data_IF_310900611669
#
_entry.id   IF_310900611669
#
_cell.length_a   1.000
_cell.length_b   1.000
_cell.length_c   1.000
_cell.angle_alpha   90.00
_cell.angle_beta   90.00
_cell.angle_gamma   90.00
#
_symmetry.space_group_name_H-M   'P 1'
#
loop_
_entity.id
_entity.type
_entity.pdbx_description
1 polymer ?
#
# COMPACT_ATOMS: atom_id res chain seq x y z
N UNK A 1 -19.85 43.96 -61.14
CA UNK A 1 -21.06 42.24 -60.51
C UNK A 1 -20.51 41.69 -59.34
N UNK A 2 -20.68 42.57 -58.26
CA UNK A 2 -20.81 41.69 -56.77
C UNK A 2 -21.82 42.14 -56.17
N UNK A 3 -23.37 41.58 -56.58
CA UNK A 3 -24.43 41.80 -55.67
C UNK A 3 -25.12 40.80 -55.52
N UNK A 4 -24.48 39.98 -54.47
CA UNK A 4 -24.62 38.73 -54.40
C UNK A 4 -24.08 38.25 -52.65
N UNK A 5 -24.36 38.87 -51.08
CA UNK A 5 -24.44 38.61 -50.01
C UNK A 5 -25.51 39.11 -49.47
N UNK A 6 -26.47 40.25 -49.50
CA UNK A 6 -27.23 40.10 -48.16
C UNK A 6 -28.16 39.01 -47.97
N UNK A 7 -27.22 38.09 -47.35
CA UNK A 7 -27.46 36.58 -46.74
C UNK A 7 -28.29 37.17 -45.25
N UNK A 8 -29.69 37.40 -45.63
CA UNK A 8 -30.58 37.29 -44.68
C UNK A 8 -29.87 36.72 -43.36
N UNK A 9 -29.72 37.40 -42.61
CA UNK A 9 -29.25 37.25 -41.10
C UNK A 9 -30.36 37.17 -40.28
N UNK A 10 -31.33 35.99 -40.10
CA UNK A 10 -32.25 35.77 -39.24
C UNK A 10 -32.68 36.69 -38.02
N UNK A 11 -33.04 37.51 -37.36
CA UNK A 11 -33.26 37.90 -36.15
C UNK A 11 -33.63 36.79 -34.84
N UNK A 12 -32.26 36.87 -33.93
CA UNK A 12 -32.32 36.13 -33.01
C UNK A 12 -33.52 36.20 -31.76
N UNK A 13 -34.27 34.93 -31.89
CA UNK A 13 -35.25 34.99 -30.70
C UNK A 13 -35.30 35.76 -29.84
N UNK A 14 -35.83 36.66 -29.48
CA UNK A 14 -36.26 37.50 -27.93
C UNK A 14 -35.87 36.88 -27.03
N UNK A 15 -34.68 36.56 -26.27
CA UNK A 15 -34.46 35.18 -25.23
C UNK A 15 -35.52 35.62 -24.11
N UNK A 16 -36.48 35.10 -24.06
CA UNK A 16 -37.87 34.95 -22.98
C UNK A 16 -36.34 35.26 -21.89
N UNK A 17 -37.64 36.29 -20.83
CA UNK A 17 -37.38 36.04 -19.50
C UNK A 17 -36.98 35.16 -18.83
N UNK A 18 -35.58 34.48 -18.19
CA UNK A 18 -35.20 33.27 -17.66
C UNK A 18 -36.17 33.50 -16.05
N UNK A 19 -37.62 32.84 -15.74
CA UNK A 19 -38.18 32.81 -14.93
C UNK A 19 -37.30 32.48 -13.94
N UNK A 20 -36.79 32.72 -12.80
CA UNK A 20 -36.04 32.78 -11.92
C UNK A 20 -36.83 32.35 -10.71
N UNK A 21 -37.47 30.93 -11.07
CA UNK A 21 -38.31 30.12 -10.10
C UNK A 21 -37.38 30.77 -8.95
N UNK A 22 -38.11 31.10 -7.37
CA UNK A 22 -37.93 31.09 -5.99
C UNK A 22 -38.43 29.71 -5.78
N UNK A 23 -37.26 28.83 -5.51
CA UNK A 23 -37.07 27.46 -5.21
C UNK A 23 -37.62 27.74 -3.27
N UNK A 24 -38.54 27.40 -3.43
CA UNK A 24 -39.39 27.55 -2.14
C UNK A 24 -38.66 27.23 -1.17
N UNK A 25 -38.76 27.83 0.18
CA UNK A 25 -37.55 27.98 1.28
C UNK A 25 -37.60 26.62 2.04
N UNK A 26 -39.34 25.83 1.48
CA UNK A 26 -39.13 24.40 1.85
C UNK A 26 -37.97 22.91 1.23
N UNK A 27 -37.97 23.79 -0.19
CA UNK A 27 -36.71 23.01 -1.10
C UNK A 27 -35.58 23.19 -0.54
N UNK A 28 -35.01 24.03 -0.09
CA UNK A 28 -33.61 24.65 0.28
C UNK A 28 -33.76 24.24 2.02
N UNK A 29 -34.29 23.71 2.80
CA UNK A 29 -34.30 23.28 4.13
C UNK A 29 -34.36 21.77 3.57
N UNK A 30 -35.19 21.11 2.63
CA UNK A 30 -35.01 19.85 2.31
C UNK A 30 -33.97 19.39 2.35
N UNK A 31 -32.80 20.27 0.92
CA UNK A 31 -31.67 19.91 0.57
C UNK A 31 -30.48 19.68 1.44
N UNK A 32 -30.98 21.14 2.54
CA UNK A 32 -29.95 21.17 3.98
C UNK A 32 -30.19 19.99 4.71
N UNK A 33 -31.23 19.22 4.54
CA UNK A 33 -31.30 18.14 6.01
C UNK A 33 -30.72 16.75 4.85
N UNK A 34 -31.58 16.42 4.08
CA UNK A 34 -30.45 15.52 3.08
C UNK A 34 -28.86 15.60 2.91
N UNK A 35 -28.26 16.77 2.99
CA UNK A 35 -27.10 16.63 3.13
C UNK A 35 -26.62 16.57 4.04
N UNK A 36 -27.31 17.15 5.80
CA UNK A 36 -26.56 16.96 6.61
C UNK A 36 -26.73 15.60 7.30
N UNK A 37 -27.89 14.96 6.61
CA UNK A 37 -27.97 13.41 6.96
C UNK A 37 -27.15 12.14 5.99
N UNK A 38 -26.66 12.43 4.95
CA UNK A 38 -25.51 12.20 4.22
C UNK A 38 -24.52 12.38 4.89
N UNK A 39 -23.91 13.57 5.26
CA UNK A 39 -22.91 14.09 5.92
C UNK A 39 -22.72 13.03 7.22
N UNK A 40 -23.51 13.15 8.02
CA UNK A 40 -24.09 12.14 9.52
C UNK A 40 -23.30 10.77 9.28
N UNK A 41 -24.13 10.36 8.08
CA UNK A 41 -24.10 8.38 7.39
C UNK A 41 -22.67 8.52 7.43
N UNK A 42 -21.89 9.05 6.26
CA UNK A 42 -20.80 9.36 6.05
C UNK A 42 -19.40 9.43 7.13
N UNK A 43 -19.90 10.12 8.37
CA UNK A 43 -18.88 10.23 9.46
C UNK A 43 -18.98 8.49 10.10
N UNK A 44 -20.37 8.28 10.16
CA UNK A 44 -20.73 7.24 11.30
C UNK A 44 -20.38 5.97 10.23
N UNK A 45 -19.79 5.65 9.32
CA UNK A 45 -19.14 4.81 8.30
C UNK A 45 -17.78 4.74 8.14
N UNK A 46 -16.89 6.10 7.95
CA UNK A 46 -15.87 6.33 8.18
C UNK A 46 -14.82 5.12 9.03
N UNK A 47 -15.38 5.58 10.74
CA UNK A 47 -14.26 4.20 10.87
C UNK A 47 -14.44 2.66 10.37
N UNK A 48 -15.55 2.40 10.13
CA UNK A 48 -15.20 0.83 9.56
C UNK A 48 -14.81 1.23 8.19
N UNK A 49 -14.51 2.35 7.18
CA UNK A 49 -13.86 2.03 5.84
C UNK A 49 -12.40 2.35 6.53
N UNK A 50 -12.02 3.50 7.16
CA UNK A 50 -10.60 3.28 7.83
C UNK A 50 -9.82 1.68 8.11
N UNK A 51 -10.92 0.96 8.69
CA UNK A 51 -10.26 -0.42 9.13
C UNK A 51 -10.20 -1.38 7.93
N UNK A 52 -11.14 -1.36 6.51
CA UNK A 52 -10.64 -1.64 5.04
C UNK A 52 -9.69 -1.16 4.77
N UNK A 53 -9.35 0.09 4.71
CA UNK A 53 -8.19 1.00 3.64
C UNK A 53 -6.83 0.45 4.59
N UNK A 54 -6.89 -0.05 5.66
CA UNK A 54 -5.90 -0.63 6.54
C UNK A 54 -5.47 -1.94 6.13
N UNK A 55 -6.26 -2.04 5.26
CA UNK A 55 -6.12 -3.76 4.88
C UNK A 55 -4.74 -4.03 3.85
N UNK A 56 -4.08 -4.75 4.55
CA UNK A 56 -2.97 -5.41 4.05
C UNK A 56 -2.03 -4.97 2.70
N UNK A 57 -0.67 -4.69 3.24
CA UNK A 57 0.43 -4.35 3.10
C UNK A 57 0.57 -5.31 2.01
N UNK A 58 1.27 -4.94 0.66
CA UNK A 58 1.44 -5.68 -0.60
C UNK A 58 2.19 -6.91 -0.57
N UNK A 59 1.30 -7.97 -0.89
CA UNK A 59 1.62 -9.33 -1.58
C UNK A 59 3.12 -9.43 -1.89
N UNK A 60 4.09 -9.49 -0.81
CA UNK A 60 5.64 -9.94 -0.80
C UNK A 60 5.22 -11.94 -0.45
N UNK A 61 5.74 -12.92 -0.96
CA UNK A 61 5.77 -14.51 -0.78
C UNK A 61 5.58 -15.00 0.44
N UNK A 62 4.61 -14.99 1.13
CA UNK A 62 4.29 -15.51 2.06
C UNK A 62 2.89 -14.88 2.61
N UNK A 63 2.08 -15.64 3.03
CA UNK A 63 0.89 -15.53 3.74
C UNK A 63 0.78 -14.94 5.20
N UNK A 64 1.67 -14.58 5.54
CA UNK A 64 1.99 -14.33 6.75
C UNK A 64 2.68 -12.83 7.09
N UNK A 65 1.41 -11.83 7.86
CA UNK A 65 1.69 -10.94 8.42
C UNK A 65 2.56 -10.62 9.53
N UNK A 66 3.97 -10.23 9.00
CA UNK A 66 5.23 -9.88 9.68
C UNK A 66 5.40 -8.73 10.38
N UNK A 67 5.69 -8.08 11.22
CA UNK A 67 5.74 -6.78 11.85
C UNK A 67 7.24 -6.25 11.27
N UNK A 68 7.59 -4.99 11.42
CA UNK A 68 8.48 -3.98 10.63
C UNK A 68 9.97 -4.68 11.28
N UNK A 69 9.69 -5.67 12.55
CA UNK A 69 11.06 -5.70 12.33
C UNK A 69 11.12 -7.36 12.26
N UNK A 70 10.41 -8.00 11.75
CA UNK A 70 10.63 -9.21 10.96
C UNK A 70 10.61 -8.99 9.35
N UNK A 71 10.22 -8.12 9.16
CA UNK A 71 10.18 -7.99 7.72
C UNK A 71 12.04 -6.68 7.43
N UNK A 72 12.43 -6.15 8.10
CA UNK A 72 13.66 -5.59 8.42
C UNK A 72 14.51 -6.79 8.66
N UNK A 73 14.28 -8.37 9.20
CA UNK A 73 14.89 -9.18 9.27
C UNK A 73 15.27 -10.14 8.37
N UNK A 74 14.08 -9.95 7.57
CA UNK A 74 14.24 -10.37 5.62
C UNK A 74 14.68 -9.83 4.81
N UNK A 75 14.25 -8.74 4.85
CA UNK A 75 15.78 -7.50 4.49
C UNK A 75 16.96 -7.43 4.53
N UNK A 76 17.51 -7.81 5.84
CA UNK A 76 18.99 -8.07 6.34
C UNK A 76 19.46 -9.84 5.70
N UNK A 77 18.23 -10.89 5.61
CA UNK A 77 18.69 -12.16 4.48
C UNK A 77 18.38 -11.78 3.11
N UNK A 78 18.08 -10.76 2.40
CA UNK A 78 18.23 -10.63 0.93
C UNK A 78 19.75 -9.66 0.93
N UNK A 79 20.08 -9.20 1.52
CA UNK A 79 21.57 -8.44 1.78
C UNK A 79 22.58 -9.96 1.84
N UNK A 80 22.48 -10.42 3.02
CA UNK A 80 23.13 -11.91 2.95
C UNK A 80 23.18 -12.99 1.75
N UNK A 81 22.08 -12.88 1.12
CA UNK A 81 22.13 -13.82 0.19
C UNK A 81 22.88 -13.17 -1.47
N UNK A 82 22.29 -12.06 -1.47
CA UNK A 82 23.71 -11.06 -2.63
C UNK A 82 25.02 -11.26 -2.03
N UNK A 83 25.81 -11.29 -0.61
CA UNK A 83 26.73 -11.13 0.05
C UNK A 83 27.30 -12.62 -0.33
N UNK A 84 26.45 -14.01 -0.70
CA UNK A 84 26.68 -15.41 -0.50
C UNK A 84 26.91 -15.48 -2.14
N UNK A 85 26.21 -15.07 -2.91
CA UNK A 85 26.01 -14.71 -4.74
C UNK A 85 27.11 -13.98 -4.95
N UNK A 86 28.01 -13.29 -4.73
CA UNK A 86 29.54 -12.87 -4.53
C UNK A 86 30.29 -13.39 -4.18
N UNK A 87 30.14 -14.63 -3.09
CA UNK A 87 31.10 -15.17 -2.40
C UNK A 87 31.86 -14.63 -1.52
N UNK A 88 30.95 -13.81 -1.18
CA UNK A 88 31.69 -13.25 -0.04
C UNK A 88 30.76 -13.70 1.69
N UNK A 89 31.58 -13.69 2.65
CA UNK A 89 30.49 -13.81 4.29
C UNK A 89 29.68 -12.13 4.55
N UNK A 90 28.56 -12.35 5.21
CA UNK A 90 28.59 -11.63 5.88
C UNK A 90 29.03 -11.00 6.80
N UNK A 91 29.34 -9.01 7.06
CA UNK A 91 30.11 -9.09 8.00
C UNK A 91 29.40 -8.89 9.63
N UNK A 92 30.20 -8.73 10.47
CA UNK A 92 29.57 -8.85 12.15
C UNK A 92 28.50 -7.48 12.34
N UNK A 93 28.76 -6.46 11.50
CA UNK A 93 27.73 -5.64 11.49
C UNK A 93 26.32 -5.97 11.15
N UNK A 94 25.98 -7.21 10.62
CA UNK A 94 24.96 -7.44 10.53
C UNK A 94 24.00 -8.56 11.72
N UNK A 95 23.21 -7.64 12.23
CA UNK A 95 22.60 -8.33 13.32
C UNK A 95 21.37 -8.47 12.99
N UNK A 96 20.21 -9.51 13.51
CA UNK A 96 19.13 -9.27 13.55
C UNK A 96 18.10 -8.20 14.72
N UNK A 97 17.74 -7.81 14.16
CA UNK A 97 16.79 -6.37 14.68
C UNK A 97 16.46 -6.32 16.13
N UNK A 98 15.75 -7.55 16.15
CA UNK A 98 15.04 -8.36 17.54
C UNK A 98 15.72 -8.50 18.30
N UNK A 99 16.76 -9.63 17.96
CA UNK A 99 18.00 -10.70 19.10
C UNK A 99 18.64 -9.05 19.20
N UNK A 100 19.17 -8.40 18.73
CA UNK A 100 20.72 -7.79 18.33
C UNK A 100 21.74 -8.93 18.80
N UNK A 101 21.50 -9.68 18.18
CA UNK A 101 22.87 -10.86 17.72
C UNK A 101 23.24 -11.08 16.29
N UNK A 102 24.53 -11.37 16.09
CA UNK A 102 25.05 -11.64 14.71
C UNK A 102 24.04 -12.92 14.00
N UNK A 103 24.21 -12.99 12.60
CA UNK A 103 23.24 -13.76 12.02
C UNK A 103 23.91 -15.29 12.38
N UNK A 104 23.89 -16.53 12.07
CA UNK A 104 24.57 -17.46 12.41
C UNK A 104 24.86 -18.15 11.09
N UNK A 105 26.00 -18.08 10.65
CA UNK A 105 26.72 -18.67 9.50
C UNK A 105 27.21 -19.95 9.80
N UNK A 106 26.55 -21.62 9.08
CA UNK A 106 26.95 -22.90 9.02
C UNK A 106 27.43 -23.29 7.40
N UNK A 107 28.21 -23.74 7.60
CA UNK A 107 28.42 -24.79 6.20
C UNK A 107 28.41 -25.94 5.88
N UNK A 108 27.83 -25.93 5.10
CA UNK A 108 27.01 -27.94 5.07
C UNK A 108 27.81 -28.35 3.51
N UNK A 109 28.58 -28.94 3.58
CA UNK A 109 29.42 -29.33 2.57
C UNK A 109 29.89 -28.45 1.65
N UNK A 110 29.34 -28.37 0.31
CA UNK A 110 29.67 -26.75 -0.25
C UNK A 110 28.58 -25.68 -0.23
N UNK A 111 27.20 -25.88 0.86
CA UNK A 111 26.54 -24.56 0.69
C UNK A 111 27.38 -24.03 1.84
N UNK A 112 26.79 -22.78 1.95
CA UNK A 112 26.73 -21.65 3.01
C UNK A 112 24.95 -21.45 3.64
N UNK A 113 24.97 -21.87 4.55
CA UNK A 113 23.45 -21.39 5.36
C UNK A 113 23.92 -20.33 6.36
N UNK A 114 22.98 -19.02 6.34
CA UNK A 114 22.76 -18.53 7.16
C UNK A 114 21.29 -18.05 7.67
N UNK A 115 21.08 -17.99 9.00
CA UNK A 115 19.98 -18.48 9.87
C UNK A 115 19.81 -17.29 10.67
N UNK A 116 18.58 -16.96 11.17
CA UNK A 116 18.46 -15.87 12.09
C UNK A 116 18.74 -16.56 13.40
N UNK A 117 19.14 -15.73 14.31
CA UNK A 117 19.86 -16.23 15.59
C UNK A 117 18.56 -16.23 16.45
N UNK A 118 17.19 -16.39 16.30
CA UNK A 118 15.95 -16.16 16.84
C UNK A 118 14.97 -16.34 15.98
N UNK A 119 14.78 -16.83 15.56
CA UNK A 119 13.27 -16.48 14.69
C UNK A 119 12.07 -16.78 15.58
N UNK A 120 11.91 -17.57 16.59
CA UNK A 120 11.00 -17.48 17.58
C UNK A 120 10.67 -16.43 17.92
N UNK A 121 11.29 -15.05 17.93
CA UNK A 121 11.02 -13.91 18.14
C UNK A 121 10.26 -13.33 17.33
N UNK A 122 10.50 -13.60 16.16
CA UNK A 122 9.66 -12.93 15.10
C UNK A 122 8.51 -13.98 14.43
N UNK A 123 8.28 -14.93 15.71
CA UNK A 123 6.84 -15.95 15.23
C UNK A 123 6.96 -17.12 14.45
N UNK A 124 8.45 -17.15 14.18
CA UNK A 124 8.64 -18.42 12.77
C UNK A 124 9.27 -19.62 13.37
N UNK A 125 9.73 -20.56 13.37
CA UNK A 125 10.54 -21.52 13.92
C UNK A 125 11.73 -21.82 12.93
N UNK A 126 11.83 -21.42 11.95
CA UNK A 126 13.27 -21.16 11.19
C UNK A 126 12.68 -19.60 10.45
N UNK A 127 14.15 -19.19 9.96
CA UNK A 127 14.23 -17.99 8.71
C UNK A 127 15.64 -17.67 8.29
N UNK A 128 15.95 -18.29 6.98
CA UNK A 128 17.00 -18.86 6.80
C UNK A 128 17.59 -18.32 5.25
N UNK A 129 18.26 -18.14 4.56
CA UNK A 129 19.07 -18.08 3.59
C UNK A 129 20.33 -19.36 3.22
N UNK A 130 20.12 -19.97 1.98
CA UNK A 130 22.13 -20.60 1.73
C UNK A 130 22.14 -20.08 0.40
N UNK A 131 23.34 -20.26 -0.13
CA UNK A 131 24.32 -20.16 -1.01
C UNK A 131 23.56 -20.58 -2.27
N UNK A 132 23.18 -21.95 -2.25
CA UNK A 132 22.12 -22.50 -3.21
C UNK A 132 20.73 -22.24 -3.53
N UNK A 133 20.21 -21.67 -2.50
CA UNK A 133 18.87 -20.75 -2.26
C UNK A 133 18.30 -19.66 -1.78
N UNK A 134 18.80 -18.57 -2.93
CA UNK A 134 19.04 -17.56 -2.72
C UNK A 134 18.20 -16.86 -2.30
N UNK A 135 16.59 -17.12 -1.87
CA UNK A 135 15.91 -16.29 -1.52
C UNK A 135 15.73 -17.09 -0.14
N UNK A 136 15.32 -16.08 1.04
CA UNK A 136 14.81 -16.35 2.30
C UNK A 136 13.68 -17.24 2.48
N UNK A 137 14.28 -18.57 3.32
CA UNK A 137 12.95 -19.44 3.56
C UNK A 137 12.65 -19.28 5.09
N UNK A 138 11.54 -19.17 5.17
CA UNK A 138 10.49 -18.98 6.17
C UNK A 138 9.48 -20.29 6.83
N UNK A 139 9.64 -21.15 7.85
CA UNK A 139 8.68 -21.86 8.28
C UNK A 139 8.28 -21.38 9.59
N UNK A 140 6.42 -22.12 9.88
CA UNK A 140 6.23 -21.75 11.43
C UNK A 140 6.28 -23.37 12.14
#
# INVERSE_FOLDING_TARGET
MIERAEEYVPEAPEKLPIKRERKSKVWLVSQLIIILAGLAIIAFQTPRLISAVKGDRPLRQGTYATDAQADQCIINLWHVSKLLQEGKAPGKDMVCPLSNRPYEIRSIGEDVWVSCPNPALHGFKEIRVSKRRPVPEVSK
#
